data_IF_303254226276
#
_entry.id   IF_303254226276
#
_cell.length_a   1.000
_cell.length_b   1.000
_cell.length_c   1.000
_cell.angle_alpha   90.00
_cell.angle_beta   90.00
_cell.angle_gamma   90.00
#
_symmetry.space_group_name_H-M   'P 1'
#
loop_
_entity.id
_entity.type
_entity.pdbx_description
1 polymer ?
#
# COMPACT_ATOMS: atom_id res chain seq x y z
N UNK A 1 -12.45 6.29 1.98
CA UNK A 1 -13.79 5.73 1.15
C UNK A 1 -13.60 4.58 0.01
N UNK A 2 -14.13 3.27 0.54
CA UNK A 2 -13.53 2.51 -0.92
C UNK A 2 -14.33 2.58 -2.24
N UNK A 3 -13.35 2.18 -3.43
CA UNK A 3 -14.78 2.90 -5.03
C UNK A 3 -13.58 1.85 -5.71
N UNK A 4 -14.15 1.52 -6.64
CA UNK A 4 -14.07 0.94 -8.13
C UNK A 4 -12.75 1.35 -8.48
N UNK A 5 -11.81 0.84 -9.24
CA UNK A 5 -10.78 1.23 -9.69
C UNK A 5 -10.69 0.39 -11.01
N UNK A 6 -9.89 1.10 -12.11
CA UNK A 6 -9.21 -0.08 -13.25
C UNK A 6 -7.55 -0.02 -12.83
N UNK A 7 -6.85 -1.34 -13.09
CA UNK A 7 -5.84 -1.49 -12.97
C UNK A 7 -4.81 -0.64 -14.30
N UNK A 8 -4.16 0.28 -14.17
CA UNK A 8 -2.77 0.40 -15.05
C UNK A 8 -2.23 -0.48 -15.33
N UNK A 9 -2.14 -1.87 -14.73
CA UNK A 9 -1.19 -3.24 -15.44
C UNK A 9 -1.97 -3.48 -16.51
N UNK A 10 -2.98 -4.44 -16.18
CA UNK A 10 -3.76 -5.40 -16.80
C UNK A 10 -5.56 -5.11 -17.32
N UNK A 11 -5.56 -3.22 -17.45
CA UNK A 11 -6.97 -2.76 -17.61
C UNK A 11 -8.06 -3.71 -16.99
N UNK A 12 -7.87 -4.55 -16.29
CA UNK A 12 -9.33 -5.44 -14.77
C UNK A 12 -9.59 -4.50 -14.18
N UNK A 13 -11.16 -4.53 -13.62
CA UNK A 13 -11.86 -3.97 -12.69
C UNK A 13 -10.74 -4.20 -11.17
N UNK A 14 -10.88 -3.45 -10.65
CA UNK A 14 -10.11 -3.33 -9.22
C UNK A 14 -10.68 -2.47 -8.33
N UNK A 15 -10.06 -2.25 -6.90
CA UNK A 15 -10.86 -1.51 -6.25
C UNK A 15 -9.97 -0.46 -5.61
N UNK A 16 -9.82 0.42 -4.78
CA UNK A 16 -9.06 1.33 -3.78
C UNK A 16 -9.96 1.47 -2.36
N UNK A 17 -9.24 1.43 -0.95
CA UNK A 17 -9.69 1.98 -0.09
C UNK A 17 -9.29 0.99 1.06
N UNK A 18 -9.85 0.80 2.18
CA UNK A 18 -9.40 0.49 3.45
C UNK A 18 -9.41 -1.48 3.29
N UNK A 19 -10.05 -1.71 2.10
CA UNK A 19 -10.15 -3.29 1.94
C UNK A 19 -11.70 -4.03 2.84
N UNK A 20 -11.85 -3.50 3.61
CA UNK A 20 -13.64 -3.49 4.82
C UNK A 20 -14.95 -3.72 3.67
N UNK A 21 -14.64 -2.88 2.66
CA UNK A 21 -15.44 -2.64 1.70
C UNK A 21 -15.35 -3.15 0.24
N UNK A 22 -14.90 -4.17 0.02
CA UNK A 22 -14.34 -4.92 -1.57
C UNK A 22 -15.64 -5.37 -1.99
N UNK A 23 -16.54 -6.30 -0.95
CA UNK A 23 -18.21 -7.20 -1.96
C UNK A 23 -18.91 -5.34 -2.53
N UNK A 24 -18.31 -4.98 -1.26
CA UNK A 24 -19.75 -3.44 -2.08
C UNK A 24 -19.07 -2.78 -3.28
N UNK A 25 -18.09 -2.99 -3.89
CA UNK A 25 -17.57 -2.49 -4.62
C UNK A 25 -17.55 -3.56 -6.16
N UNK A 26 -16.98 -4.22 -5.74
CA UNK A 26 -16.79 -5.62 -7.13
C UNK A 26 -18.10 -6.39 -6.93
N UNK A 27 -18.74 -6.73 -6.25
CA UNK A 27 -19.82 -7.78 -6.48
C UNK A 27 -20.79 -7.67 -7.01
N UNK A 28 -21.07 -6.35 -7.89
CA UNK A 28 -21.23 -5.80 -8.88
C UNK A 28 -21.11 -5.96 -10.18
N UNK A 29 -19.50 -6.65 -9.89
CA UNK A 29 -18.95 -5.94 -10.98
C UNK A 29 -18.29 -7.92 -11.36
N UNK A 30 -18.73 -8.52 -12.46
CA UNK A 30 -18.22 -10.17 -12.94
C UNK A 30 -16.53 -10.39 -12.74
N UNK A 31 -16.51 -11.18 -12.57
CA UNK A 31 -15.19 -12.14 -12.23
C UNK A 31 -14.34 -11.74 -13.21
N UNK A 32 -14.90 -12.18 -14.48
CA UNK A 32 -14.06 -12.25 -15.69
C UNK A 32 -13.52 -10.87 -16.15
N UNK A 33 -14.21 -9.74 -15.42
CA UNK A 33 -13.47 -8.19 -15.69
C UNK A 33 -12.81 -8.03 -14.62
N UNK A 34 -12.55 -8.70 -13.63
CA UNK A 34 -11.49 -8.10 -12.17
C UNK A 34 -10.10 -8.18 -13.18
N UNK A 35 -9.03 -7.74 -11.89
CA UNK A 35 -7.67 -7.37 -12.26
C UNK A 35 -7.41 -8.70 -12.23
N UNK A 36 -6.21 -9.48 -12.76
CA UNK A 36 -6.09 -10.79 -12.67
C UNK A 36 -4.03 -10.27 -12.22
N UNK A 37 -3.85 -9.69 -12.08
CA UNK A 37 -2.30 -9.42 -11.16
C UNK A 37 -2.22 -10.03 -10.23
N UNK A 38 -0.89 -10.36 -10.38
CA UNK A 38 -0.64 -11.59 -9.09
C UNK A 38 -0.37 -10.60 -7.65
N UNK A 39 -0.81 -11.40 -6.44
CA UNK A 39 -1.33 -11.06 -5.41
C UNK A 39 0.24 -10.30 -4.64
N UNK A 40 0.26 -9.46 -4.02
CA UNK A 40 1.15 -9.15 -3.28
C UNK A 40 0.86 -10.03 -1.81
N UNK A 41 2.33 -10.46 -1.19
CA UNK A 41 2.88 -10.79 0.02
C UNK A 41 1.94 -9.82 1.49
N UNK A 42 1.23 -9.56 1.63
CA UNK A 42 0.39 -8.82 2.71
C UNK A 42 -1.13 -8.79 2.38
N UNK A 43 -1.63 -9.12 1.47
CA UNK A 43 -3.17 -8.69 0.76
C UNK A 43 -4.05 -9.77 1.78
N UNK A 44 -4.30 -9.99 2.70
CA UNK A 44 -5.15 -10.68 3.61
C UNK A 44 -6.61 -11.36 3.04
N UNK A 45 -6.38 -11.54 1.69
CA UNK A 45 -8.06 -11.64 0.47
C UNK A 45 -7.83 -12.23 -0.10
N UNK A 46 -8.06 -13.39 -0.34
CA UNK A 46 -7.88 -14.93 -1.19
C UNK A 46 -8.92 -14.49 -2.42
N UNK A 47 -9.87 -14.68 -1.73
CA UNK A 47 -10.98 -13.95 -2.60
C UNK A 47 -11.37 -12.71 -4.05
N UNK A 48 -10.77 -11.78 -3.50
CA UNK A 48 -10.98 -10.71 -3.99
C UNK A 48 -9.64 -9.91 -4.82
N UNK A 49 -9.36 -9.51 -6.35
CA UNK A 49 -8.52 -9.15 -6.60
C UNK A 49 -7.66 -8.28 -5.83
N UNK A 50 -6.50 -8.07 -6.35
CA UNK A 50 -5.08 -7.50 -5.64
C UNK A 50 -5.71 -6.03 -5.58
N UNK A 51 -5.79 -4.65 -4.28
CA UNK A 51 -5.79 -3.20 -4.85
C UNK A 51 -5.54 -3.07 -5.87
N UNK A 52 -5.80 -1.83 -6.37
CA UNK A 52 -5.27 -1.40 -7.81
C UNK A 52 -4.00 -0.73 -7.06
N UNK A 53 -2.49 -0.83 -8.03
CA UNK A 53 -1.56 -0.35 -7.87
C UNK A 53 -1.91 1.24 -8.19
N UNK A 54 -1.70 2.38 -6.92
CA UNK A 54 -1.47 3.30 -7.44
C UNK A 54 -0.74 3.79 -7.99
N UNK A 55 -0.33 4.15 -9.10
CA UNK A 55 1.18 5.02 -9.66
C UNK A 55 1.99 5.45 -8.03
N UNK A 56 3.28 4.94 -8.04
CA UNK A 56 4.09 4.66 -6.75
C UNK A 56 4.53 6.15 -5.67
N UNK A 57 3.44 6.66 -6.01
CA UNK A 57 2.93 8.24 -5.16
C UNK A 57 1.93 7.87 -3.93
N UNK A 58 1.18 6.68 -3.76
CA UNK A 58 0.89 6.07 -2.64
C UNK A 58 2.25 4.95 -1.97
N UNK A 59 2.81 5.40 -1.47
CA UNK A 59 3.51 4.47 -0.12
C UNK A 59 2.26 4.01 0.58
N UNK A 60 2.05 2.57 0.11
CA UNK A 60 1.56 1.35 1.32
C UNK A 60 2.35 1.53 2.63
N UNK A 61 2.19 2.06 3.63
CA UNK A 61 2.74 2.33 4.86
C UNK A 61 4.12 1.52 4.36
N UNK A 62 5.09 2.37 4.31
CA UNK A 62 6.82 2.30 4.73
C UNK A 62 6.46 1.25 5.55
N UNK A 63 6.79 0.12 5.79
CA UNK A 63 7.19 -0.18 7.23
C UNK A 63 8.18 0.56 8.54
N UNK A 64 7.88 0.51 9.49
CA UNK A 64 8.17 1.58 10.37
C UNK A 64 10.10 0.95 10.88
N UNK A 65 10.40 -0.13 10.20
CA UNK A 65 11.67 -0.44 9.77
C UNK A 65 12.68 0.83 8.62
N UNK A 66 11.80 0.77 7.70
CA UNK A 66 12.71 1.43 6.76
C UNK A 66 12.53 3.76 7.45
N UNK A 67 11.41 3.54 8.12
CA UNK A 67 11.57 4.80 7.92
C UNK A 67 12.74 4.76 9.78
N UNK A 68 13.11 3.79 10.33
CA UNK A 68 13.87 3.81 11.49
C UNK A 68 14.80 3.80 10.95
N UNK A 69 15.54 2.87 9.76
CA UNK A 69 16.45 3.34 8.52
C UNK A 69 17.14 4.56 8.64
N UNK A 70 16.08 5.05 7.96
CA UNK A 70 16.42 6.69 7.77
C UNK A 70 16.42 7.99 8.96
N UNK A 71 15.65 7.53 9.74
CA UNK A 71 16.15 8.33 10.97
C UNK A 71 17.04 7.97 11.56
N UNK A 72 17.91 6.87 11.38
CA UNK A 72 19.11 6.42 12.09
C UNK A 72 20.43 6.86 11.30
N UNK A 73 20.07 6.79 9.89
CA UNK A 73 21.13 7.25 8.96
C UNK A 73 21.60 8.97 8.97
N UNK A 74 20.24 9.15 9.07
CA UNK A 74 20.14 10.85 9.51
C UNK A 74 21.01 11.57 10.93
N UNK A 75 20.78 10.56 11.73
CA UNK A 75 20.93 10.56 13.55
C UNK A 75 23.02 10.55 13.33
N UNK A 76 23.17 9.59 12.29
CA UNK A 76 24.71 8.94 12.18
C UNK A 76 25.31 9.88 11.40
N UNK A 77 24.13 10.52 9.89
CA UNK A 77 25.50 12.02 9.34
C UNK A 77 25.28 13.23 10.15
N UNK A 78 24.25 13.21 10.88
CA UNK A 78 24.65 14.91 11.79
C UNK A 78 25.55 14.50 13.28
N UNK A 79 26.05 13.47 13.28
CA UNK A 79 27.17 13.01 14.39
C UNK A 79 26.62 13.38 15.73
N UNK A 80 24.96 12.71 15.71
CA UNK A 80 24.48 12.60 16.98
C UNK A 80 24.65 14.34 18.09
N UNK A 81 23.53 14.19 18.64
CA UNK A 81 23.76 15.34 19.34
C UNK A 81 25.08 15.20 20.45
N UNK A 82 25.84 16.05 20.63
CA UNK A 82 26.50 15.61 21.97
C UNK A 82 26.11 15.45 23.29
N UNK A 83 26.23 14.57 24.16
CA UNK A 83 25.88 14.58 25.50
C UNK A 83 25.99 15.72 26.17
N UNK A 84 26.78 16.94 26.31
CA UNK A 84 26.79 17.94 26.70
C UNK A 84 25.73 18.91 26.65
N UNK A 85 25.12 18.57 25.64
CA UNK A 85 23.90 19.61 25.30
C UNK A 85 22.42 19.30 25.24
N UNK A 86 22.41 17.92 26.29
CA UNK A 86 21.36 17.77 27.32
C UNK A 86 21.48 18.01 28.66
N UNK A 87 20.77 19.05 29.13
CA UNK A 87 20.92 19.45 30.46
C UNK A 87 19.64 20.05 31.14
#
# INVERSE_FOLDING_TARGET
MCRSATCSTCNGKTWFGCGMHKPSVLDSVPKEQWCTCEKKPGDADDEYPPMGSTPSSFRPHETNESIAKEMLKVRNEWGGIPKEVVQ
#
